data_IF_248022475123
#
_entry.id   IF_248022475123
#
_cell.length_a   1.000
_cell.length_b   1.000
_cell.length_c   1.000
_cell.angle_alpha   90.00
_cell.angle_beta   90.00
_cell.angle_gamma   90.00
#
_symmetry.space_group_name_H-M   'P 1'
#
loop_
_entity.id
_entity.type
_entity.pdbx_description
1 polymer ?
#
# COMPACT_ATOMS: atom_id res chain seq x y z
N UNK A 1 -13.61 4.23 -8.36
CA UNK A 1 -13.07 3.31 -7.45
C UNK A 1 -11.71 2.45 -7.76
N UNK A 2 -10.79 3.06 -7.07
CA UNK A 2 -9.57 2.04 -7.28
C UNK A 2 -9.50 0.90 -6.04
N UNK A 3 -9.71 1.02 -4.99
CA UNK A 3 -9.55 -0.08 -3.87
C UNK A 3 -9.41 0.82 -2.74
N UNK A 4 -9.41 0.22 -1.56
CA UNK A 4 -9.80 0.81 0.68
C UNK A 4 -8.65 0.23 0.72
N UNK A 5 -7.90 1.67 1.76
CA UNK A 5 -6.65 0.88 2.27
C UNK A 5 -7.83 1.02 3.86
N UNK A 6 -7.22 -0.21 4.54
CA UNK A 6 -7.75 -0.22 6.08
C UNK A 6 -6.85 0.38 6.58
N UNK A 7 -7.79 1.04 7.93
CA UNK A 7 -6.86 2.12 9.26
C UNK A 7 -6.44 0.77 9.75
N UNK A 8 -4.72 1.21 9.53
CA UNK A 8 -3.72 0.01 10.07
C UNK A 8 -2.74 0.00 10.91
N UNK A 9 -2.62 -0.85 12.20
CA UNK A 9 -1.67 -0.04 12.58
C UNK A 9 0.38 -0.62 12.07
N UNK A 10 0.05 -1.08 11.14
CA UNK A 10 1.26 -1.40 10.68
C UNK A 10 1.33 0.08 9.54
N UNK A 11 0.63 0.61 8.91
CA UNK A 11 0.82 1.76 8.39
C UNK A 11 1.66 3.08 9.67
N UNK A 12 1.15 3.02 10.40
CA UNK A 12 1.38 4.08 11.39
C UNK A 12 2.19 3.79 12.22
N UNK A 13 2.69 2.49 12.40
CA UNK A 13 4.89 2.16 12.63
C UNK A 13 5.48 2.05 11.73
N UNK A 14 5.16 1.99 10.03
CA UNK A 14 5.73 2.44 8.88
C UNK A 14 6.15 3.69 8.82
N UNK A 15 5.16 4.77 9.05
CA UNK A 15 5.40 5.96 8.95
C UNK A 15 6.00 6.30 10.16
N UNK A 16 5.82 6.20 11.48
CA UNK A 16 6.63 6.55 12.62
C UNK A 16 8.42 6.49 12.37
N UNK A 17 8.49 5.01 11.57
CA UNK A 17 9.68 4.64 11.37
C UNK A 17 10.62 5.31 10.32
N UNK A 18 9.67 6.39 9.25
CA UNK A 18 10.23 6.99 8.22
C UNK A 18 10.01 6.47 7.02
N UNK A 19 9.23 4.98 7.25
CA UNK A 19 9.80 4.11 5.65
C UNK A 19 8.24 3.79 5.37
N UNK A 20 7.97 3.56 3.87
CA UNK A 20 6.73 3.43 2.87
C UNK A 20 6.85 1.85 3.73
N UNK A 21 5.65 1.53 4.46
CA UNK A 21 4.97 -0.09 4.49
C UNK A 21 5.17 -0.98 3.44
N UNK A 22 4.84 -0.36 2.39
CA UNK A 22 5.43 -0.92 0.85
C UNK A 22 6.87 -1.23 0.65
N UNK A 23 7.85 -0.94 1.16
CA UNK A 23 9.42 -1.19 1.71
C UNK A 23 9.35 -2.20 2.79
N UNK A 24 8.79 -1.26 4.06
CA UNK A 24 9.66 -1.90 5.05
C UNK A 24 9.15 -3.44 5.43
N UNK A 25 7.44 -3.49 5.08
CA UNK A 25 7.21 -5.30 4.93
C UNK A 25 6.23 -5.26 3.81
N UNK A 26 6.97 -5.61 2.35
CA UNK A 26 6.47 -5.47 1.01
C UNK A 26 5.43 -6.95 1.23
N UNK A 27 5.46 -7.65 2.05
CA UNK A 27 4.43 -8.79 1.75
C UNK A 27 3.04 -8.61 2.61
N UNK A 28 2.77 -7.83 3.93
CA UNK A 28 2.20 -7.32 4.40
C UNK A 28 0.67 -7.17 3.03
N UNK A 29 -0.84 -7.40 4.11
CA UNK A 29 -1.84 -7.57 3.28
C UNK A 29 -2.56 -5.97 2.64
N UNK A 30 -1.79 -5.10 3.60
CA UNK A 30 -1.33 -3.26 3.46
C UNK A 30 -1.14 -3.48 1.93
N UNK A 31 0.44 -3.87 2.53
CA UNK A 31 1.38 -3.36 0.73
C UNK A 31 0.70 -3.85 -0.35
N UNK A 32 0.03 -5.10 -0.15
CA UNK A 32 -0.63 -5.84 -1.30
C UNK A 32 -1.56 -4.75 -2.01
N UNK A 33 -2.64 -4.65 -0.95
CA UNK A 33 -3.86 -3.61 -1.46
C UNK A 33 -3.27 -2.18 -2.06
N UNK A 34 -2.16 -1.45 -1.83
CA UNK A 34 -1.09 -0.66 -2.80
C UNK A 34 -0.83 -0.84 -3.75
N UNK A 35 -0.73 -2.35 -3.98
CA UNK A 35 0.42 -2.53 -5.33
C UNK A 35 -0.55 -2.91 -6.12
N UNK A 36 -2.33 -3.26 -5.39
CA UNK A 36 -3.11 -3.63 -6.63
C UNK A 36 -3.91 -2.49 -6.99
N UNK A 37 -4.15 -1.31 -5.93
CA UNK A 37 -4.53 -0.06 -6.27
C UNK A 37 -2.84 0.19 -7.56
N UNK A 38 -2.07 0.62 -7.57
CA UNK A 38 -0.98 0.86 -8.17
C UNK A 38 -1.36 0.06 -9.79
N UNK A 39 -1.21 -1.03 -9.45
CA UNK A 39 -1.80 -2.03 -11.02
C UNK A 39 -2.84 -1.38 -11.79
N UNK A 40 -4.00 -1.28 -11.21
CA UNK A 40 -5.50 -0.75 -11.78
C UNK A 40 -5.04 0.52 -12.34
N UNK A 41 -4.21 2.01 -11.75
CA UNK A 41 -3.59 3.00 -12.46
C UNK A 41 -3.19 2.73 -13.69
N UNK A 42 -2.15 1.76 -13.74
CA UNK A 42 -0.86 1.54 -14.42
C UNK A 42 -1.96 1.09 -16.06
N UNK A 43 -2.85 0.24 -15.64
CA UNK A 43 -3.59 -0.22 -16.52
C UNK A 43 -4.66 0.58 -17.27
N UNK A 44 -4.68 1.41 -16.82
CA UNK A 44 -5.79 2.52 -17.26
C UNK A 44 -4.60 3.99 -17.80
N UNK A 45 -3.52 3.62 -17.47
CA UNK A 45 -2.43 4.83 -18.68
C UNK A 45 -2.09 4.13 -19.41
N UNK A 46 -2.31 2.97 -20.08
CA UNK A 46 -1.69 2.18 -20.97
C UNK A 46 -3.14 2.07 -21.91
#
# INVERSE_FOLDING_TARGET
MLGEIPISQEIMEATDAGEPITSKNPESQVSEIYRSIAEKIVNVLN
#
